data_IF_741033105562
#
_entry.id   IF_741033105562
#
_cell.length_a   1.000
_cell.length_b   1.000
_cell.length_c   1.000
_cell.angle_alpha   90.00
_cell.angle_beta   90.00
_cell.angle_gamma   90.00
#
_symmetry.space_group_name_H-M   'P 1'
#
loop_
_entity.id
_entity.type
_entity.pdbx_description
1 polymer ?
#
# COMPACT_ATOMS: atom_id res chain seq x y z
N UNK A 1 20.79 1.17 9.59
CA UNK A 1 19.78 0.39 9.90
C UNK A 1 19.61 -0.02 8.62
N UNK A 2 19.13 -1.27 8.94
CA UNK A 2 18.56 -2.42 8.04
C UNK A 2 17.25 -2.38 7.57
N UNK A 3 16.78 -2.58 6.51
CA UNK A 3 15.80 -2.07 5.84
C UNK A 3 14.88 -3.59 5.61
N UNK A 4 15.14 -4.35 6.56
CA UNK A 4 14.64 -5.78 5.75
C UNK A 4 13.78 -5.96 6.63
N UNK A 5 12.68 -6.79 6.06
CA UNK A 5 11.21 -7.04 7.16
C UNK A 5 11.54 -8.86 6.99
N UNK A 6 10.81 -9.35 7.53
CA UNK A 6 11.12 -11.11 7.66
C UNK A 6 9.62 -11.35 7.32
N UNK A 7 9.15 -12.56 7.34
CA UNK A 7 8.17 -13.27 6.91
C UNK A 7 7.07 -13.35 8.09
N UNK A 8 5.50 -12.73 7.85
CA UNK A 8 5.07 -12.80 9.29
C UNK A 8 5.00 -11.43 9.56
N UNK A 9 5.76 -10.37 9.07
CA UNK A 9 5.49 -8.57 9.88
C UNK A 9 4.96 -8.27 8.83
N UNK A 10 3.61 -7.25 9.45
CA UNK A 10 3.24 -6.77 9.59
C UNK A 10 3.51 -5.18 8.86
N UNK A 11 3.49 -4.41 7.95
CA UNK A 11 3.62 -2.89 7.27
C UNK A 11 2.58 -2.64 7.38
N UNK A 12 2.66 -1.10 7.44
CA UNK A 12 1.63 -0.06 7.31
C UNK A 12 1.98 0.16 6.29
N UNK A 13 1.13 0.40 4.79
CA UNK A 13 1.37 0.53 3.64
C UNK A 13 0.64 2.17 3.57
N UNK A 14 1.02 3.18 3.49
CA UNK A 14 0.54 4.84 3.63
C UNK A 14 0.83 6.06 2.14
N UNK A 15 -0.07 6.40 2.35
CA UNK A 15 0.05 7.23 0.68
C UNK A 15 -0.94 8.87 1.35
N UNK A 16 -0.01 9.60 0.28
CA UNK A 16 -0.66 10.86 0.92
C UNK A 16 -1.14 11.33 -0.40
N UNK A 17 -2.40 12.47 -0.76
CA UNK A 17 -3.10 12.74 -2.02
C UNK A 17 -2.93 14.45 -1.77
N UNK A 18 -2.48 14.65 -2.52
CA UNK A 18 -2.60 16.27 -2.53
C UNK A 18 -2.26 16.81 -4.09
N UNK A 19 -2.92 17.95 -3.46
CA UNK A 19 -3.48 19.22 -4.93
C UNK A 19 -2.81 20.23 -4.76
N UNK A 20 -1.49 20.67 -5.62
CA UNK A 20 -0.68 22.03 -4.94
C UNK A 20 -0.57 21.93 -3.85
N UNK A 21 0.22 20.99 -2.96
CA UNK A 21 0.86 20.70 -2.12
C UNK A 21 -0.55 20.82 -0.97
N UNK A 22 -1.46 20.45 -0.83
CA UNK A 22 -2.45 20.97 0.13
C UNK A 22 -3.20 19.09 -0.09
N UNK A 23 -3.59 18.40 0.98
CA UNK A 23 -4.09 17.17 1.51
C UNK A 23 -5.33 17.45 1.06
N UNK A 24 -5.87 16.78 -0.01
CA UNK A 24 -6.94 16.19 -0.40
C UNK A 24 -8.16 14.87 -0.90
N UNK A 25 -8.85 14.77 -0.49
CA UNK A 25 -9.34 13.33 -0.48
C UNK A 25 -9.65 12.98 -2.22
N UNK A 26 -9.55 12.19 -2.92
CA UNK A 26 -9.31 11.41 -3.92
C UNK A 26 -10.77 10.78 -3.86
N UNK A 27 -11.68 11.04 -5.10
CA UNK A 27 -13.17 10.33 -5.16
C UNK A 27 -12.97 8.86 -4.72
N UNK A 28 -12.26 7.91 -5.32
CA UNK A 28 -11.97 6.57 -5.12
C UNK A 28 -10.19 6.54 -4.55
N UNK A 29 -9.92 5.53 -3.66
CA UNK A 29 -8.55 4.92 -3.56
C UNK A 29 -8.38 3.64 -3.61
N UNK A 30 -7.90 3.41 -4.05
CA UNK A 30 -7.38 1.68 -3.94
C UNK A 30 -5.74 1.41 -3.76
N UNK A 31 -5.26 0.24 -3.23
CA UNK A 31 -4.13 -0.07 -3.09
C UNK A 31 -4.36 -1.38 -4.04
N UNK A 32 -3.35 -1.71 -4.41
CA UNK A 32 -2.88 -3.17 -5.38
C UNK A 32 -1.91 -3.68 -4.89
N UNK A 33 -2.05 -4.96 -4.36
CA UNK A 33 -0.64 -5.28 -3.93
C UNK A 33 -0.34 -6.67 -4.42
N UNK A 34 0.81 -6.70 -4.81
CA UNK A 34 1.37 -7.79 -5.26
C UNK A 34 2.51 -9.17 -4.71
N UNK A 35 2.02 -9.94 -4.33
CA UNK A 35 2.83 -11.07 -3.64
C UNK A 35 4.20 -11.36 -4.42
N UNK A 36 5.94 -11.98 -4.18
CA UNK A 36 6.60 -12.35 -5.12
C UNK A 36 6.06 -13.61 -6.00
N UNK A 37 5.08 -14.57 -5.49
CA UNK A 37 4.62 -15.56 -6.66
C UNK A 37 3.12 -15.40 -7.43
N UNK A 38 2.51 -14.28 -6.99
CA UNK A 38 1.14 -14.42 -7.43
C UNK A 38 1.61 -13.84 -9.14
N UNK A 39 0.66 -14.15 -9.63
CA UNK A 39 0.55 -13.08 -11.53
C UNK A 39 -0.39 -12.27 -11.43
N UNK A 40 -0.83 -11.93 -10.37
CA UNK A 40 -1.83 -10.78 -10.34
C UNK A 40 -2.01 -10.12 -8.93
N UNK A 41 -1.95 -8.93 -8.99
CA UNK A 41 -2.35 -7.97 -8.20
C UNK A 41 -3.59 -8.27 -6.89
N UNK A 42 -4.10 -8.06 -5.61
CA UNK A 42 -4.81 -7.95 -5.24
C UNK A 42 -5.47 -6.39 -4.67
N UNK A 43 -6.80 -6.12 -5.10
CA UNK A 43 -7.06 -4.72 -4.64
C UNK A 43 -7.82 -4.73 -3.38
N UNK A 44 -7.30 -3.33 -3.49
CA UNK A 44 -8.15 -3.36 -2.02
C UNK A 44 -8.70 -2.00 -1.91
N UNK A 45 -9.86 -1.77 -2.13
CA UNK A 45 -10.60 -0.03 -2.31
C UNK A 45 -10.78 0.59 -0.66
N UNK A 46 -11.16 1.31 -0.64
CA UNK A 46 -11.50 2.44 0.47
C UNK A 46 -13.05 1.96 0.61
N UNK A 47 -13.50 2.28 -0.57
CA UNK A 47 -15.32 2.21 -0.49
C UNK A 47 -15.67 1.01 -0.28
N UNK A 48 -14.81 -0.47 0.02
CA UNK A 48 -15.35 -1.66 0.65
C UNK A 48 -14.66 -1.66 2.13
N UNK A 49 -14.20 -0.68 2.54
CA UNK A 49 -13.74 -0.92 4.10
C UNK A 49 -12.46 -1.28 4.01
N UNK A 50 -11.77 -1.76 3.06
CA UNK A 50 -10.39 -2.80 3.24
C UNK A 50 -8.95 -1.53 3.21
N UNK A 51 -9.60 -0.33 3.18
CA UNK A 51 -8.38 0.52 3.31
C UNK A 51 -9.02 1.30 4.70
N UNK A 52 -7.96 2.17 5.41
CA UNK A 52 -7.98 3.13 6.44
C UNK A 52 -7.99 4.58 5.98
N UNK A 53 -8.44 5.94 5.93
CA UNK A 53 -8.69 6.74 6.14
C UNK A 53 -8.09 7.42 7.25
N UNK A 54 -6.85 8.20 7.42
CA UNK A 54 -6.15 8.57 8.78
C UNK A 54 -6.70 10.01 9.07
N UNK A 55 -6.57 10.49 7.78
CA UNK A 55 -6.98 12.00 8.32
C UNK A 55 -7.13 12.05 6.35
N UNK A 56 -7.37 13.72 6.06
CA UNK A 56 -7.84 14.23 4.84
C UNK A 56 -6.54 13.98 3.74
N UNK A 57 -6.68 13.51 2.79
CA UNK A 57 -5.57 12.96 2.04
C UNK A 57 -4.79 11.88 2.43
N UNK A 58 -4.85 10.92 3.81
CA UNK A 58 -4.17 10.41 4.12
C UNK A 58 -4.60 9.05 3.77
N UNK A 59 -4.22 7.86 3.63
CA UNK A 59 -4.56 6.49 3.64
C UNK A 59 -4.14 5.36 3.75
N UNK A 60 -3.91 4.60 4.28
CA UNK A 60 -3.31 3.28 4.66
C UNK A 60 -4.00 1.94 4.90
N UNK A 61 -3.11 1.10 4.96
CA UNK A 61 -3.79 -0.38 5.03
C UNK A 61 -2.36 -0.92 5.96
N UNK A 62 -2.66 -1.52 6.82
CA UNK A 62 -1.87 -2.90 7.16
C UNK A 62 -1.88 -4.15 6.85
N UNK A 63 -0.73 -4.91 5.93
CA UNK A 63 -0.71 -5.93 5.37
C UNK A 63 0.19 -6.63 6.00
N UNK A 64 0.05 -8.19 6.11
CA UNK A 64 0.74 -8.96 6.56
C UNK A 64 1.60 -9.42 5.06
N UNK A 65 3.10 -9.68 5.38
CA UNK A 65 3.86 -10.13 4.22
C UNK A 65 4.25 -11.43 4.69
N UNK A 66 3.57 -12.58 4.36
CA UNK A 66 2.98 -13.77 4.46
C UNK A 66 4.78 -14.67 3.99
N UNK A 67 5.29 -14.21 2.89
CA UNK A 67 6.06 -14.98 2.38
C UNK A 67 7.34 -14.13 1.65
N UNK A 68 8.24 -14.99 2.04
CA UNK A 68 9.82 -14.09 1.11
C UNK A 68 9.32 -13.81 0.11
N UNK A 69 10.76 -13.08 -0.20
CA UNK A 69 10.51 -12.37 -1.96
C UNK A 69 10.14 -10.51 -2.28
N UNK A 70 10.42 -9.91 -3.05
CA UNK A 70 9.89 -8.96 -3.37
C UNK A 70 8.27 -8.79 -3.51
N UNK A 71 7.90 -7.84 -2.72
CA UNK A 71 6.30 -7.60 -2.78
C UNK A 71 6.15 -5.99 -3.47
N UNK A 72 5.29 -5.97 -4.16
CA UNK A 72 5.42 -4.70 -4.90
C UNK A 72 4.01 -3.96 -4.59
N UNK A 73 3.64 -2.79 -4.56
CA UNK A 73 2.17 -2.05 -4.35
C UNK A 73 1.95 -0.97 -5.20
N UNK A 74 1.00 -0.57 -5.13
CA UNK A 74 0.51 0.80 -6.28
C UNK A 74 -0.93 1.32 -5.21
N UNK A 75 -0.50 2.56 -5.34
CA UNK A 75 -2.06 3.23 -4.69
C UNK A 75 -2.40 3.99 -5.68
N UNK A 76 -3.82 4.38 -6.16
CA UNK A 76 -4.27 5.04 -7.31
C UNK A 76 -5.39 5.97 -6.11
N UNK A 77 -5.70 7.13 -6.74
CA UNK A 77 -6.44 7.65 -6.23
C UNK A 77 -7.15 8.43 -7.85
N UNK A 78 -8.63 8.34 -7.72
CA UNK A 78 -9.09 8.51 -8.81
C UNK A 78 -9.98 9.78 -8.43
N UNK A 79 -10.48 10.84 -9.76
CA UNK A 79 -11.64 12.02 -9.42
C UNK A 79 -10.98 13.35 -9.33
N UNK A 80 -11.40 13.95 -8.34
CA UNK A 80 -10.67 15.19 -7.50
C UNK A 80 -8.90 14.84 -7.78
N UNK A 81 -8.75 14.11 -6.77
CA UNK A 81 -6.97 13.74 -7.37
C UNK A 81 -6.69 12.32 -8.29
N UNK A 82 -6.40 12.65 -8.95
CA UNK A 82 -6.26 11.28 -10.16
C UNK A 82 -4.90 11.01 -9.86
N UNK A 83 -4.21 10.32 -9.20
CA UNK A 83 -2.68 9.94 -8.20
C UNK A 83 -2.73 8.41 -8.39
N UNK A 84 -1.32 8.16 -8.83
CA UNK A 84 -0.74 6.65 -8.33
C UNK A 84 0.76 7.09 -8.22
N UNK A 85 1.08 5.96 -6.64
CA UNK A 85 2.47 6.20 -6.35
C UNK A 85 2.75 4.19 -5.63
N UNK A 86 3.64 3.88 -6.34
CA UNK A 86 4.22 2.35 -6.35
C UNK A 86 5.25 2.56 -5.09
N UNK A 87 5.34 1.28 -5.09
CA UNK A 87 6.48 1.04 -3.78
C UNK A 87 6.74 -0.71 -3.89
N UNK A 88 8.18 -0.53 -3.20
CA UNK A 88 8.13 -2.04 -2.96
C UNK A 88 9.33 -2.39 -1.82
N UNK A 89 8.94 -3.59 -1.64
CA UNK A 89 10.29 -4.14 -0.24
C UNK A 89 10.88 -5.50 -0.13
N UNK A 90 11.68 -5.88 -0.06
CA UNK A 90 12.16 -7.26 0.17
C UNK A 90 11.76 -8.09 1.70
N UNK A 91 10.95 -8.79 1.47
CA UNK A 91 10.99 -9.89 2.55
C UNK A 91 11.95 -11.07 2.44
N UNK A 92 12.67 -11.30 3.95
CA UNK A 92 13.41 -12.27 4.40
C UNK A 92 12.51 -12.98 4.63
N UNK A 93 13.79 -14.65 4.27
CA UNK A 93 12.96 -15.36 5.45
C UNK A 93 13.90 -15.28 6.75
N UNK A 94 12.87 -15.79 8.25
CA UNK A 94 13.64 -15.66 9.07
C UNK A 94 15.05 -16.52 9.51
N UNK A 95 15.47 -16.47 10.69
CA UNK A 95 16.47 -17.26 10.47
C UNK A 95 16.09 -18.99 10.95
N UNK A 96 14.80 -19.12 11.53
CA UNK A 96 13.77 -20.69 11.81
C UNK A 96 13.51 -21.23 11.08
#
# INVERSE_FOLDING_TARGET
MADFYHEGDTLRLQCSFTISGTLTDPSTVSLLVRSPTATASTTYTYALAEVTKSTTGIYYKDVPFSIEGTWHWRWVGTGTVAAADEGNVMIQKGPL
#
